data_IF_298213434340
#
_entry.id   IF_298213434340
#
_cell.length_a   1.000
_cell.length_b   1.000
_cell.length_c   1.000
_cell.angle_alpha   90.00
_cell.angle_beta   90.00
_cell.angle_gamma   90.00
#
_symmetry.space_group_name_H-M   'P 1'
#
loop_
_entity.id
_entity.type
_entity.pdbx_description
1 polymer ?
#
# COMPACT_ATOMS: atom_id res chain seq x y z
N UNK A 1 -66.61 -5.21 -19.06
CA UNK A 1 -66.22 -4.18 -18.68
C UNK A 1 -65.37 -3.94 -17.09
N UNK A 2 -64.70 -5.61 -16.61
CA UNK A 2 -63.13 -5.36 -17.49
C UNK A 2 -62.24 -4.09 -17.26
N UNK A 3 -61.56 -4.12 -15.95
CA UNK A 3 -60.49 -3.36 -15.51
C UNK A 3 -59.27 -3.42 -16.50
N UNK A 4 -59.09 -4.24 -17.17
CA UNK A 4 -57.72 -4.54 -18.70
C UNK A 4 -57.37 -3.23 -18.89
N UNK A 5 -57.72 -1.96 -18.60
CA UNK A 5 -57.22 -0.46 -19.42
C UNK A 5 -56.82 0.42 -18.56
N UNK A 6 -56.49 0.41 -17.31
CA UNK A 6 -55.94 1.53 -16.54
C UNK A 6 -53.95 1.43 -16.33
N UNK A 7 -53.73 0.33 -16.61
CA UNK A 7 -52.62 0.26 -17.05
C UNK A 7 -51.68 0.43 -17.93
N UNK A 8 -52.01 1.05 -18.90
CA UNK A 8 -51.15 1.31 -20.24
C UNK A 8 -51.14 2.92 -21.08
N UNK A 9 -51.71 4.05 -19.66
CA UNK A 9 -51.67 5.07 -20.65
C UNK A 9 -50.69 6.50 -19.67
N UNK A 10 -49.45 6.14 -19.26
CA UNK A 10 -48.70 6.93 -18.82
C UNK A 10 -47.02 6.18 -18.74
N UNK A 11 -47.27 5.99 -20.16
CA UNK A 11 -45.64 5.48 -20.68
C UNK A 11 -45.04 5.68 -21.58
N UNK A 12 -45.41 6.85 -22.37
CA UNK A 12 -45.09 7.22 -23.78
C UNK A 12 -45.76 8.99 -23.73
N UNK A 13 -44.43 9.84 -23.32
CA UNK A 13 -44.35 11.11 -23.52
C UNK A 13 -43.24 11.58 -22.75
N UNK A 14 -42.25 12.35 -23.28
CA UNK A 14 -41.02 13.40 -22.47
C UNK A 14 -39.52 11.86 -22.53
N UNK A 15 -38.90 12.06 -24.09
CA UNK A 15 -37.75 12.76 -23.75
C UNK A 15 -37.33 12.69 -25.56
N UNK A 16 -36.20 13.89 -25.78
CA UNK A 16 -35.05 13.81 -24.89
C UNK A 16 -34.88 15.30 -24.78
N UNK A 17 -33.94 15.64 -23.73
CA UNK A 17 -32.59 16.18 -23.77
C UNK A 17 -30.96 16.00 -23.18
N UNK A 18 -29.98 15.94 -24.08
CA UNK A 18 -28.61 14.96 -24.06
C UNK A 18 -28.05 16.08 -22.80
N UNK A 19 -27.70 14.87 -21.79
CA UNK A 19 -25.98 14.61 -21.25
C UNK A 19 -25.87 13.37 -21.12
N UNK A 20 -24.57 12.96 -21.77
CA UNK A 20 -23.79 11.88 -21.17
C UNK A 20 -24.07 10.74 -19.99
N UNK A 21 -24.59 9.72 -20.35
CA UNK A 21 -24.17 8.07 -19.63
C UNK A 21 -23.35 7.19 -20.13
N UNK A 22 -22.32 7.24 -19.20
CA UNK A 22 -21.64 6.31 -19.45
C UNK A 22 -21.84 4.65 -18.92
N UNK A 23 -22.70 4.36 -19.92
CA UNK A 23 -23.35 3.14 -19.77
C UNK A 23 -22.04 2.22 -19.39
N UNK A 24 -21.63 1.84 -17.92
CA UNK A 24 -20.75 0.21 -17.62
C UNK A 24 -21.52 -0.52 -18.35
N UNK A 25 -20.81 -0.91 -18.96
CA UNK A 25 -21.49 -2.58 -19.50
C UNK A 25 -20.61 -3.80 -18.65
N UNK A 26 -21.15 -3.73 -17.42
CA UNK A 26 -21.08 -5.28 -16.33
C UNK A 26 -20.92 -6.40 -16.61
N UNK A 27 -21.64 -7.12 -17.96
CA UNK A 27 -21.43 -7.93 -18.43
C UNK A 27 -19.76 -8.60 -19.21
N UNK A 28 -19.18 -7.24 -19.83
CA UNK A 28 -18.40 -7.35 -20.84
C UNK A 28 -16.73 -7.47 -19.53
N UNK A 29 -16.66 -6.67 -18.53
CA UNK A 29 -15.76 -6.88 -17.31
C UNK A 29 -15.28 -8.35 -16.95
N UNK A 30 -16.52 -9.18 -16.38
CA UNK A 30 -16.52 -10.56 -16.40
C UNK A 30 -16.05 -11.29 -16.97
N UNK A 31 -15.58 -11.56 -17.96
CA UNK A 31 -15.04 -12.59 -18.79
C UNK A 31 -13.87 -12.44 -19.23
N UNK A 32 -13.07 -11.19 -18.94
CA UNK A 32 -11.82 -10.96 -19.52
C UNK A 32 -11.34 -11.30 -17.97
N UNK A 33 -11.38 -10.96 -16.30
CA UNK A 33 -10.12 -11.40 -15.32
C UNK A 33 -9.68 -12.76 -15.51
N UNK A 34 -10.71 -14.03 -15.99
CA UNK A 34 -10.34 -15.10 -16.32
C UNK A 34 -10.58 -15.69 -17.68
N UNK A 35 -10.33 -14.99 -18.82
CA UNK A 35 -9.81 -15.68 -20.02
C UNK A 35 -8.62 -15.27 -20.51
N UNK A 36 -7.67 -15.24 -19.75
CA UNK A 36 -6.16 -15.15 -19.97
C UNK A 36 -5.59 -16.06 -19.81
N UNK A 37 -5.99 -17.10 -19.46
CA UNK A 37 -5.51 -18.51 -18.92
C UNK A 37 -6.61 -19.69 -19.16
N UNK A 38 -7.67 -19.86 -19.61
CA UNK A 38 -8.49 -20.74 -19.79
C UNK A 38 -7.83 -20.96 -21.70
N UNK A 39 -6.54 -21.84 -21.46
CA UNK A 39 -6.16 -22.56 -22.72
C UNK A 39 -6.16 -23.54 -22.53
N UNK A 40 -6.62 -24.49 -23.51
CA UNK A 40 -6.36 -26.01 -24.01
C UNK A 40 -5.02 -26.46 -23.97
N UNK A 41 -4.19 -27.32 -22.92
CA UNK A 41 -3.12 -27.44 -22.45
C UNK A 41 -2.64 -28.16 -24.09
N UNK A 42 -3.16 -28.50 -25.23
CA UNK A 42 -2.64 -28.74 -26.48
C UNK A 42 -2.00 -27.55 -27.76
N UNK A 43 -2.33 -26.13 -26.81
CA UNK A 43 -1.78 -25.03 -27.87
C UNK A 43 -1.07 -24.03 -27.09
N UNK A 44 0.51 -24.47 -27.26
CA UNK A 44 1.28 -23.18 -27.08
C UNK A 44 1.32 -21.84 -27.51
N UNK A 45 0.01 -21.35 -27.57
CA UNK A 45 0.08 -19.51 -27.56
C UNK A 45 1.04 -18.71 -26.45
N UNK A 46 2.16 -18.24 -26.84
CA UNK A 46 2.57 -17.16 -26.00
C UNK A 46 1.51 -16.21 -25.81
N UNK A 47 1.30 -15.96 -24.47
CA UNK A 47 0.27 -14.57 -24.10
C UNK A 47 0.93 -13.60 -24.27
N UNK A 48 0.78 -12.66 -24.76
CA UNK A 48 1.40 -11.23 -24.36
C UNK A 48 2.02 -10.67 -23.30
N UNK A 49 3.34 -10.00 -23.03
CA UNK A 49 3.69 -9.57 -21.63
C UNK A 49 2.53 -8.89 -20.85
N UNK A 50 2.87 -9.00 -20.21
CA UNK A 50 1.66 -8.37 -18.85
C UNK A 50 2.47 -6.88 -18.68
N UNK A 51 1.52 -5.67 -19.14
CA UNK A 51 2.18 -4.18 -19.30
C UNK A 51 2.21 -3.67 -18.07
N UNK A 52 3.06 -3.57 -17.30
CA UNK A 52 3.51 -2.69 -16.58
C UNK A 52 3.25 -1.19 -16.19
N UNK A 53 3.03 -0.40 -15.23
CA UNK A 53 3.16 0.44 -14.71
C UNK A 53 4.00 0.80 -13.69
N UNK A 54 4.86 1.93 -13.53
CA UNK A 54 5.92 1.73 -11.99
C UNK A 54 5.81 3.19 -11.10
N UNK A 55 4.53 3.74 -10.54
CA UNK A 55 4.56 4.66 -9.81
C UNK A 55 5.88 5.00 -8.64
N UNK A 56 6.44 5.69 -8.54
CA UNK A 56 7.91 6.06 -8.01
C UNK A 56 8.88 5.40 -8.44
N UNK A 57 9.38 5.03 -10.07
CA UNK A 57 10.03 4.28 -10.19
C UNK A 57 11.79 4.47 -10.02
N UNK A 58 12.03 5.66 -9.10
CA UNK A 58 13.19 5.88 -8.71
C UNK A 58 13.71 5.74 -7.21
N UNK A 59 12.55 5.24 -6.30
CA UNK A 59 12.50 4.89 -5.09
C UNK A 59 13.00 3.70 -4.80
N UNK A 60 13.00 3.34 -3.69
CA UNK A 60 13.53 1.91 -3.26
C UNK A 60 12.27 0.61 -4.15
N UNK A 61 11.01 0.50 -3.76
CA UNK A 61 10.07 -0.54 -4.09
C UNK A 61 10.47 -0.15 -6.15
N UNK A 62 10.55 0.86 -6.72
CA UNK A 62 10.51 0.95 -8.02
C UNK A 62 11.93 0.57 -8.49
N UNK A 63 12.43 0.95 -7.85
CA UNK A 63 14.39 0.12 -8.21
C UNK A 63 13.83 -1.21 -8.55
N UNK A 64 13.77 -1.99 -7.01
CA UNK A 64 13.54 -3.38 -6.91
C UNK A 64 12.81 -3.99 -7.82
N UNK A 65 11.40 -3.40 -7.78
CA UNK A 65 10.74 -3.98 -8.84
C UNK A 65 10.97 -4.04 -10.33
N UNK A 66 11.99 -3.05 -10.92
CA UNK A 66 12.55 -3.11 -12.24
C UNK A 66 13.54 -3.86 -12.52
N UNK A 67 14.44 -3.82 -11.54
CA UNK A 67 15.48 -5.20 -11.08
C UNK A 67 14.92 -6.86 -11.36
N UNK A 68 13.87 -6.61 -10.50
CA UNK A 68 12.92 -8.20 -10.69
C UNK A 68 12.41 -8.68 -12.16
N UNK A 69 11.68 -7.43 -12.62
CA UNK A 69 11.05 -7.20 -14.11
C UNK A 69 12.15 -8.15 -14.55
N UNK A 70 13.66 -7.06 -15.28
CA UNK A 70 14.71 -7.46 -15.63
C UNK A 70 15.34 -8.73 -15.82
N UNK A 71 15.02 -9.29 -14.29
CA UNK A 71 15.64 -10.87 -14.18
C UNK A 71 14.20 -11.87 -14.88
N UNK A 72 13.63 -11.37 -14.66
CA UNK A 72 12.48 -12.61 -14.78
C UNK A 72 11.83 -12.30 -16.39
N UNK A 73 12.51 -11.15 -17.55
CA UNK A 73 12.17 -11.15 -18.27
C UNK A 73 13.83 -12.24 -19.22
N UNK A 74 14.30 -12.59 -18.65
CA UNK A 74 15.43 -12.98 -19.20
C UNK A 74 14.68 -14.52 -19.38
N UNK A 75 15.20 -14.51 -21.13
CA UNK A 75 14.44 -15.92 -21.60
C UNK A 75 13.29 -15.89 -22.39
N UNK A 76 12.18 -15.17 -21.92
CA UNK A 76 11.24 -15.02 -22.38
C UNK A 76 10.45 -14.12 -21.54
N UNK A 77 9.89 -12.92 -22.36
CA UNK A 77 9.51 -11.47 -21.99
C UNK A 77 7.65 -11.28 -21.50
N UNK A 78 8.03 -11.71 -20.24
CA UNK A 78 6.97 -11.88 -19.47
C UNK A 78 6.24 -10.49 -18.73
N UNK A 79 7.24 -9.54 -18.78
CA UNK A 79 6.46 -8.03 -18.53
C UNK A 79 7.14 -7.09 -19.15
N UNK A 80 6.25 -6.11 -19.91
CA UNK A 80 6.37 -4.88 -20.52
C UNK A 80 6.38 -3.91 -19.63
N UNK A 81 7.01 -3.17 -19.75
CA UNK A 81 7.44 -1.77 -18.75
C UNK A 81 6.67 -0.61 -19.21
N UNK A 82 5.29 0.10 -19.13
CA UNK A 82 4.75 0.65 -20.25
C UNK A 82 5.24 2.31 -19.57
N UNK A 83 4.92 2.31 -18.19
CA UNK A 83 5.10 3.75 -17.51
C UNK A 83 5.86 3.85 -16.67
N UNK A 84 6.61 4.91 -16.66
CA UNK A 84 7.63 5.31 -15.08
C UNK A 84 7.06 6.64 -15.25
N UNK A 85 6.91 6.88 -13.46
CA UNK A 85 7.13 8.12 -12.36
C UNK A 85 8.08 8.23 -11.63
N UNK A 86 8.48 9.58 -11.31
CA UNK A 86 9.63 10.06 -10.48
C UNK A 86 9.33 11.58 -10.21
N UNK A 87 9.61 11.67 -8.79
CA UNK A 87 9.64 12.98 -8.20
C UNK A 87 10.50 14.09 -8.93
N UNK A 88 11.89 13.89 -8.62
CA UNK A 88 13.03 14.87 -9.08
C UNK A 88 13.99 14.11 -9.58
N UNK A 89 14.30 12.57 -9.32
CA UNK A 89 15.68 12.41 -9.44
C UNK A 89 15.24 11.69 -11.24
N UNK A 90 15.29 12.85 -12.15
CA UNK A 90 15.76 12.65 -13.83
C UNK A 90 16.65 11.84 -14.16
N UNK A 91 17.80 12.09 -13.35
CA UNK A 91 19.34 11.39 -14.11
C UNK A 91 18.77 9.95 -14.03
N UNK A 92 18.51 9.07 -12.63
CA UNK A 92 17.94 7.69 -12.67
C UNK A 92 16.63 7.06 -13.78
N UNK A 93 15.55 8.18 -13.43
CA UNK A 93 14.72 8.01 -14.48
C UNK A 93 14.87 7.77 -15.95
N UNK A 94 15.98 8.90 -16.88
CA UNK A 94 16.49 8.48 -17.75
C UNK A 94 17.30 7.63 -18.14
N UNK A 95 17.84 6.82 -17.41
CA UNK A 95 18.62 5.60 -17.21
C UNK A 95 17.66 4.38 -17.22
N UNK A 96 16.24 4.62 -16.86
CA UNK A 96 15.51 3.71 -16.60
C UNK A 96 14.72 3.82 -18.38
N UNK A 97 14.73 4.87 -18.62
CA UNK A 97 13.57 5.35 -20.06
C UNK A 97 15.17 4.57 -21.51
N UNK A 98 15.64 4.58 -20.83
CA UNK A 98 16.44 4.24 -21.98
C UNK A 98 16.86 2.12 -21.38
N UNK A 99 16.67 2.01 -20.83
CA UNK A 99 16.39 0.18 -20.54
C UNK A 99 15.52 -0.24 -20.92
N UNK A 100 14.29 0.61 -20.28
CA UNK A 100 12.93 -0.24 -20.14
C UNK A 100 12.45 0.15 -21.56
N UNK A 101 12.48 1.66 -22.12
CA UNK A 101 11.65 2.06 -23.17
C UNK A 101 10.12 1.81 -23.35
N UNK A 102 9.61 2.90 -21.85
CA UNK A 102 8.28 2.54 -21.72
C UNK A 102 7.61 3.96 -22.70
N UNK A 103 6.30 3.81 -22.62
CA UNK A 103 5.28 4.79 -23.88
C UNK A 103 5.24 5.89 -23.23
N UNK A 104 5.10 6.06 -21.89
CA UNK A 104 5.01 7.80 -20.99
C UNK A 104 6.10 7.70 -19.80
N UNK A 105 6.77 8.67 -19.69
CA UNK A 105 7.58 8.78 -18.18
C UNK A 105 6.75 9.98 -17.77
N UNK A 106 6.43 10.28 -16.51
CA UNK A 106 6.22 11.32 -15.94
C UNK A 106 7.29 11.70 -14.91
N UNK A 107 7.42 13.08 -15.04
CA UNK A 107 8.19 13.50 -13.88
C UNK A 107 7.63 14.92 -12.95
N UNK A 108 7.76 14.89 -11.87
CA UNK A 108 6.89 16.26 -11.20
C UNK A 108 7.80 17.49 -11.28
N UNK A 109 9.34 17.25 -11.21
CA UNK A 109 10.50 18.29 -11.11
C UNK A 109 10.93 17.90 -12.18
N UNK A 110 11.93 19.19 -12.81
CA UNK A 110 12.89 19.06 -14.06
C UNK A 110 12.25 18.09 -14.98
N UNK A 111 10.98 18.58 -15.74
CA UNK A 111 11.09 18.14 -16.64
C UNK A 111 11.37 18.07 -18.17
N UNK A 112 12.23 19.79 -18.03
CA UNK A 112 12.49 20.25 -19.52
C UNK A 112 14.49 19.18 -19.80
N UNK A 113 15.08 19.28 -18.13
CA UNK A 113 16.29 18.21 -17.87
C UNK A 113 16.03 16.99 -18.40
N UNK A 114 15.33 16.22 -18.01
CA UNK A 114 15.03 15.12 -18.39
C UNK A 114 14.66 14.80 -19.90
N UNK A 115 13.76 16.18 -20.81
CA UNK A 115 13.56 15.84 -22.20
C UNK A 115 14.96 16.06 -23.08
N UNK A 116 16.06 16.73 -22.24
CA UNK A 116 17.37 17.22 -22.85
C UNK A 116 17.90 15.76 -23.04
N UNK A 117 18.04 14.57 -21.70
CA UNK A 117 18.63 14.05 -21.75
C UNK A 117 18.20 12.10 -22.70
N UNK A 118 16.80 12.32 -22.72
CA UNK A 118 15.96 11.10 -23.48
C UNK A 118 15.46 11.36 -24.93
N UNK A 119 16.51 10.52 -25.95
CA UNK A 119 16.50 10.64 -27.25
C UNK A 119 15.22 9.75 -27.70
N UNK A 120 14.29 8.47 -26.40
CA UNK A 120 13.68 7.77 -27.03
C UNK A 120 12.15 8.45 -27.46
N UNK A 121 10.87 7.86 -27.87
CA UNK A 121 9.91 7.72 -28.10
C UNK A 121 9.21 8.04 -26.91
N UNK A 122 9.62 7.48 -26.16
CA UNK A 122 9.12 7.62 -24.90
C UNK A 122 8.29 9.44 -24.44
N UNK A 123 6.95 9.69 -23.79
CA UNK A 123 5.86 10.53 -23.69
C UNK A 123 6.47 11.28 -22.42
N UNK A 124 7.29 12.00 -22.85
CA UNK A 124 7.48 13.30 -21.19
C UNK A 124 6.19 14.03 -20.65
N UNK A 125 5.56 13.34 -19.60
CA UNK A 125 4.20 14.14 -19.11
C UNK A 125 4.77 15.11 -17.94
N UNK A 126 4.16 15.69 -17.27
CA UNK A 126 4.08 16.38 -16.23
C UNK A 126 3.75 16.87 -14.89
N UNK A 127 3.01 17.14 -13.98
CA UNK A 127 2.24 17.47 -13.60
C UNK A 127 0.96 17.21 -12.25
N UNK A 128 0.55 17.16 -11.38
CA UNK A 128 -0.49 16.45 -10.16
C UNK A 128 -1.77 15.64 -11.25
N UNK A 129 -1.79 16.60 -12.23
CA UNK A 129 -3.35 15.78 -12.94
C UNK A 129 -2.78 14.74 -14.10
N UNK A 130 -1.70 15.10 -14.61
CA UNK A 130 -1.16 13.76 -15.51
C UNK A 130 -0.73 12.86 -14.65
N UNK A 131 -0.33 12.97 -13.62
CA UNK A 131 0.24 11.07 -12.77
C UNK A 131 -1.16 10.88 -12.40
N UNK A 132 -2.58 11.49 -12.11
CA UNK A 132 -3.18 10.79 -11.39
C UNK A 132 -4.39 10.30 -13.12
N UNK A 133 -4.44 10.95 -14.02
CA UNK A 133 -4.82 10.30 -15.05
C UNK A 133 -4.41 9.11 -15.93
N UNK A 134 -2.83 9.19 -15.52
CA UNK A 134 -2.03 8.16 -15.72
C UNK A 134 -2.30 6.76 -14.91
N UNK A 135 -2.24 7.10 -13.23
CA UNK A 135 -2.79 6.13 -12.63
C UNK A 135 -3.98 5.55 -13.05
N UNK A 136 -4.82 6.27 -13.60
CA UNK A 136 -6.50 6.17 -14.14
C UNK A 136 -6.69 5.36 -15.22
N UNK A 137 -5.50 4.70 -16.25
CA UNK A 137 -5.34 4.78 -17.67
C UNK A 137 -5.29 2.94 -17.81
N UNK A 138 -5.85 2.79 -19.02
CA UNK A 138 -6.37 1.74 -19.98
C UNK A 138 -4.63 1.05 -20.44
N UNK A 139 -3.63 1.40 -20.17
CA UNK A 139 -2.23 1.26 -21.10
C UNK A 139 -1.69 0.22 -20.53
N UNK A 140 -1.86 -0.03 -18.96
CA UNK A 140 -0.89 -1.01 -18.21
C UNK A 140 -2.10 -2.05 -17.59
N UNK A 141 -1.65 -3.45 -17.02
CA UNK A 141 -2.29 -4.40 -16.74
C UNK A 141 -2.35 -4.62 -15.11
N UNK A 142 -1.35 -3.85 -14.71
CA UNK A 142 -0.47 -4.02 -13.13
C UNK A 142 0.01 -2.53 -13.07
N UNK A 143 -0.25 -2.55 -12.10
CA UNK A 143 0.29 -0.74 -11.58
C UNK A 143 1.03 -1.13 -10.24
N UNK A 144 2.48 -0.79 -10.25
CA UNK A 144 3.13 -1.05 -8.84
C UNK A 144 3.24 0.57 -8.55
N UNK A 145 2.47 0.73 -6.98
CA UNK A 145 2.83 2.02 -6.40
C UNK A 145 3.82 2.30 -5.15
N UNK A 146 5.09 2.61 -5.54
CA UNK A 146 5.87 3.22 -5.22
C UNK A 146 6.00 4.30 -4.24
N UNK A 147 5.31 5.29 -4.28
CA UNK A 147 5.04 6.74 -4.06
C UNK A 147 5.16 6.79 -2.59
N UNK A 148 5.94 7.42 -2.15
CA UNK A 148 5.59 7.20 -0.62
C UNK A 148 5.16 8.17 0.13
N UNK A 149 4.91 8.46 1.39
CA UNK A 149 3.93 9.08 2.46
C UNK A 149 2.46 9.38 2.18
N UNK A 150 1.71 10.13 2.69
CA UNK A 150 0.75 11.06 2.03
C UNK A 150 0.40 11.43 0.84
N UNK A 151 1.63 11.54 -0.23
CA UNK A 151 1.79 11.92 -1.47
C UNK A 151 1.24 10.96 -2.55
N UNK A 152 1.04 9.54 -1.90
CA UNK A 152 0.56 8.10 -2.38
C UNK A 152 -1.00 8.14 -2.29
N UNK A 153 -1.79 8.68 -1.50
CA UNK A 153 -2.91 8.64 -1.23
C UNK A 153 -4.10 8.88 -2.70
N UNK A 154 -3.85 10.06 -2.95
CA UNK A 154 -4.52 10.30 -4.31
C UNK A 154 -4.09 9.71 -5.79
N UNK A 155 -2.84 9.12 -6.02
CA UNK A 155 -2.54 8.28 -6.50
C UNK A 155 -2.92 6.86 -6.47
N UNK A 156 -3.23 6.50 -5.56
CA UNK A 156 -3.62 5.09 -4.99
C UNK A 156 -5.12 5.03 -5.57
N UNK A 157 -5.76 5.94 -5.24
CA UNK A 157 -7.59 6.25 -5.38
C UNK A 157 -7.34 6.37 -6.98
N UNK A 158 -6.71 7.10 -7.63
CA UNK A 158 -7.32 7.15 -8.92
C UNK A 158 -6.79 5.47 -9.74
N UNK A 159 -5.40 4.80 -9.20
CA UNK A 159 -5.21 3.88 -9.80
C UNK A 159 -6.26 2.80 -9.41
N UNK A 160 -7.07 2.40 -8.16
CA UNK A 160 -8.07 1.78 -7.85
C UNK A 160 -9.28 2.16 -8.85
N UNK A 161 -9.59 3.73 -9.27
CA UNK A 161 -10.78 3.73 -10.10
C UNK A 161 -10.41 3.06 -11.43
N UNK A 162 -9.32 2.61 -11.52
CA UNK A 162 -8.93 1.55 -12.95
C UNK A 162 -9.19 0.34 -13.28
N UNK A 163 -9.39 -0.25 -12.25
CA UNK A 163 -10.39 -1.75 -11.86
C UNK A 163 -9.29 -2.54 -12.65
N UNK A 164 -7.77 -2.39 -12.19
CA UNK A 164 -6.55 -2.68 -12.42
C UNK A 164 -5.95 -3.59 -11.43
N UNK A 165 -4.98 -4.39 -11.35
CA UNK A 165 -4.43 -5.02 -10.49
C UNK A 165 -2.98 -4.01 -10.62
N UNK A 166 -3.16 -3.90 -8.84
CA UNK A 166 -2.29 -2.68 -7.85
C UNK A 166 -1.36 -3.25 -7.10
N UNK A 167 -0.14 -3.43 -6.98
CA UNK A 167 0.96 -3.88 -6.14
C UNK A 167 1.21 -2.73 -5.34
N UNK A 168 0.74 -2.86 -3.91
CA UNK A 168 0.49 -1.50 -3.14
C UNK A 168 1.44 -1.71 -2.25
N UNK A 169 2.37 -0.81 -2.30
CA UNK A 169 3.40 -0.45 -1.11
C UNK A 169 3.31 0.50 -0.36
N UNK A 170 2.47 1.61 -0.64
CA UNK A 170 2.50 2.51 0.23
C UNK A 170 1.07 2.48 0.99
N UNK A 171 1.82 2.15 2.66
CA UNK A 171 1.03 2.12 3.57
C UNK A 171 -0.06 3.12 4.10
N UNK A 172 1.06 4.52 4.01
CA UNK A 172 0.11 5.64 4.15
C UNK A 172 -1.24 5.94 3.55
N UNK A 173 -1.22 5.48 2.34
CA UNK A 173 -2.76 5.53 1.54
C UNK A 173 -3.61 4.53 2.30
N UNK A 174 -3.46 3.55 2.72
CA UNK A 174 -4.59 2.73 3.10
C UNK A 174 -4.25 3.28 4.68
N UNK A 175 -3.68 3.43 5.59
CA UNK A 175 -3.90 4.05 6.44
C UNK A 175 -4.78 5.01 6.96
N UNK A 176 -4.46 5.94 5.90
CA UNK A 176 -5.49 7.33 5.58
C UNK A 176 -6.92 7.26 4.85
N UNK A 177 -6.90 6.55 4.19
CA UNK A 177 -7.73 6.69 3.68
C UNK A 177 -8.82 5.17 3.04
N UNK A 178 -8.53 4.42 4.10
CA UNK A 178 -8.89 2.73 4.13
C UNK A 178 -10.22 2.54 3.79
N UNK A 179 -11.26 2.95 4.39
CA UNK A 179 -12.83 2.94 3.91
C UNK A 179 -13.18 3.63 2.45
N UNK A 180 -12.82 4.77 2.44
CA UNK A 180 -12.50 5.19 1.05
C UNK A 180 -11.78 4.42 -0.17
N UNK A 181 -10.87 3.92 -0.25
CA UNK A 181 -10.21 3.06 -0.97
C UNK A 181 -11.19 1.48 -0.90
N UNK A 182 -11.49 0.84 -0.13
CA UNK A 182 -12.38 -0.20 0.32
C UNK A 182 -13.55 0.08 -0.78
N UNK A 183 -14.19 1.23 -0.17
CA UNK A 183 -15.20 1.83 -1.32
C UNK A 183 -15.25 1.99 -3.16
N UNK A 184 -14.29 2.25 -3.37
CA UNK A 184 -13.91 2.49 -4.80
C UNK A 184 -13.24 0.78 -5.09
N UNK A 185 -13.20 0.17 -4.46
CA UNK A 185 -12.07 -0.88 -5.36
C UNK A 185 -13.80 -2.11 -5.46
N UNK A 186 -14.58 -1.92 -4.36
CA UNK A 186 -15.64 -2.36 -4.24
C UNK A 186 -16.30 -2.25 -5.73
N UNK A 187 -16.34 -0.58 -5.82
CA UNK A 187 -17.48 -0.37 -7.18
C UNK A 187 -16.30 -0.52 -8.66
N UNK A 188 -15.69 -0.17 -8.46
CA UNK A 188 -14.31 -0.17 -10.21
C UNK A 188 -13.86 -1.95 -9.94
N UNK A 189 -13.94 -2.70 -8.97
CA UNK A 189 -13.49 -4.15 -9.13
C UNK A 189 -12.21 -4.31 -9.52
N UNK A 190 -11.00 -3.20 -8.47
CA UNK A 190 -9.55 -3.61 -8.82
C UNK A 190 -9.26 -4.45 -8.34
N UNK A 191 -7.61 -4.98 -8.18
CA UNK A 191 -7.37 -5.85 -7.34
C UNK A 191 -6.04 -5.01 -6.75
N UNK A 192 -6.25 -5.13 -4.94
CA UNK A 192 -5.15 -4.48 -4.44
C UNK A 192 -4.47 -5.66 -3.89
N UNK A 193 -3.20 -5.60 -4.20
CA UNK A 193 -1.96 -6.42 -3.85
C UNK A 193 -0.81 -6.28 -3.09
N UNK A 194 -0.92 -6.42 -1.60
CA UNK A 194 0.02 -5.80 -0.70
C UNK A 194 1.26 -6.00 -0.94
N UNK A 195 2.24 -5.03 -0.34
CA UNK A 195 3.56 -5.53 -0.94
C UNK A 195 4.51 -5.31 0.01
N UNK A 196 3.72 -4.45 0.96
CA UNK A 196 4.61 -4.36 2.35
C UNK A 196 4.63 -6.08 2.98
N UNK A 197 5.44 -6.09 3.92
CA UNK A 197 5.94 -7.69 3.77
C UNK A 197 5.50 -8.52 4.35
N UNK A 198 4.66 -7.35 6.30
CA UNK A 198 3.72 -8.74 6.78
C UNK A 198 2.29 -8.62 6.54
N UNK A 199 2.06 -7.66 5.70
CA UNK A 199 0.72 -7.96 5.18
C UNK A 199 0.33 -8.81 3.70
N UNK A 200 1.45 -8.64 2.83
CA UNK A 200 2.18 -9.98 1.72
C UNK A 200 2.30 -11.22 2.44
N UNK A 201 2.70 -11.31 3.56
CA UNK A 201 2.68 -12.66 4.17
C UNK A 201 1.16 -13.22 4.68
N UNK A 202 0.61 -12.16 5.20
CA UNK A 202 -0.43 -12.49 5.53
C UNK A 202 -1.55 -12.92 4.60
N UNK A 203 -1.33 -12.17 3.42
CA UNK A 203 -2.01 -12.41 1.87
C UNK A 203 -1.97 -14.12 1.12
N UNK A 204 -0.05 -14.37 1.20
CA UNK A 204 0.68 -15.06 1.13
C UNK A 204 -0.19 -16.54 1.89
N UNK A 205 -0.62 -16.22 3.20
CA UNK A 205 -0.95 -17.50 4.13
C UNK A 205 -2.37 -17.71 3.70
N UNK A 206 -3.71 -16.40 3.03
CA UNK A 206 -4.72 -16.22 2.63
C UNK A 206 -5.24 -17.09 1.28
N UNK A 207 -4.16 -16.45 0.49
CA UNK A 207 -4.38 -16.74 -1.28
C UNK A 207 -4.91 -18.33 -1.80
N UNK A 208 -4.30 -18.87 -0.61
CA UNK A 208 -5.22 -20.01 -1.59
C UNK A 208 -6.56 -20.59 -1.77
N UNK A 209 -7.00 -19.28 -0.72
CA UNK A 209 -8.36 -19.84 -0.33
C UNK A 209 -9.38 -18.85 -0.96
N UNK A 210 -9.11 -17.92 -1.37
CA UNK A 210 -9.47 -16.52 -2.03
C UNK A 210 -10.11 -16.43 -3.38
N UNK A 211 -10.01 -17.53 -3.81
CA UNK A 211 -10.52 -17.60 -5.65
C UNK A 211 -11.83 -17.54 -5.74
N UNK A 212 -12.41 -16.99 -4.80
CA UNK A 212 -14.00 -17.05 -5.15
C UNK A 212 -14.34 -15.89 -5.24
N UNK A 213 -14.88 -15.25 -6.40
CA UNK A 213 -15.72 -13.23 -6.47
C UNK A 213 -16.51 -13.63 -5.64
N UNK A 214 -16.97 -13.73 -4.45
CA UNK A 214 -17.90 -13.44 -3.26
C UNK A 214 -18.67 -11.22 -3.40
N UNK A 215 -19.66 -11.27 -3.99
CA UNK A 215 -19.60 -9.99 -4.24
C UNK A 215 -19.76 -8.92 -3.36
N UNK A 216 -19.40 -9.61 -1.68
CA UNK A 216 -19.71 -8.68 -0.82
C UNK A 216 -18.66 -8.54 0.62
N UNK A 217 -17.09 -8.88 -0.10
CA UNK A 217 -15.83 -8.40 0.88
C UNK A 217 -16.24 -7.08 1.57
N UNK A 218 -15.68 -7.20 2.71
CA UNK A 218 -15.43 -6.20 3.70
C UNK A 218 -14.14 -5.69 3.78
N UNK A 219 -13.00 -6.08 2.97
CA UNK A 219 -11.83 -5.80 2.86
C UNK A 219 -11.40 -5.20 1.72
N UNK A 220 -10.44 -4.75 1.59
CA UNK A 220 -9.61 -4.18 0.12
C UNK A 220 -8.85 -4.97 -0.72
N UNK A 221 -8.32 -5.80 -0.24
CA UNK A 221 -7.77 -7.19 -1.01
C UNK A 221 -9.00 -8.26 -1.32
N UNK A 222 -10.11 -7.87 -0.99
CA UNK A 222 -11.22 -8.65 -1.44
C UNK A 222 -11.01 -10.42 -0.92
N UNK A 223 -10.88 -10.28 0.32
CA UNK A 223 -10.88 -11.39 1.23
C UNK A 223 -12.22 -12.15 1.09
N UNK A 224 -12.60 -13.30 0.68
CA UNK A 224 -14.11 -13.65 1.35
C UNK A 224 -14.75 -13.41 2.46
N UNK A 225 -15.67 -13.64 2.88
CA UNK A 225 -16.11 -13.18 4.28
C UNK A 225 -16.32 -14.82 4.84
N UNK A 226 -16.39 -15.82 4.35
CA UNK A 226 -16.40 -16.99 4.65
C UNK A 226 -14.81 -16.97 5.49
N UNK A 227 -13.72 -16.96 5.16
CA UNK A 227 -12.21 -16.82 5.11
C UNK A 227 -12.13 -15.52 6.43
N UNK A 228 -12.50 -14.17 6.49
CA UNK A 228 -12.44 -13.42 7.45
C UNK A 228 -13.11 -14.18 8.44
N UNK A 229 -14.21 -14.72 8.65
CA UNK A 229 -14.93 -15.55 9.82
C UNK A 229 -14.02 -16.39 10.56
N UNK A 230 -13.53 -17.02 9.59
CA UNK A 230 -12.24 -18.40 10.17
C UNK A 230 -11.14 -17.77 10.93
N UNK A 231 -11.00 -16.31 10.73
CA UNK A 231 -9.95 -15.76 11.27
C UNK A 231 -9.77 -15.76 12.66
N UNK A 232 -9.20 -16.30 13.27
CA UNK A 232 -9.17 -16.37 14.89
C UNK A 232 -8.15 -14.65 15.31
N UNK A 233 -7.43 -14.73 15.00
CA UNK A 233 -5.99 -13.50 15.20
C UNK A 233 -4.85 -13.50 13.92
N UNK A 234 -4.89 -12.34 13.32
CA UNK A 234 -3.63 -11.66 12.30
C UNK A 234 -2.71 -11.81 13.19
N UNK A 235 -1.38 -11.96 13.16
CA UNK A 235 -0.32 -12.06 14.01
C UNK A 235 0.67 -10.79 12.97
N UNK A 236 1.27 -10.17 13.48
CA UNK A 236 1.90 -9.15 12.53
C UNK A 236 3.57 -9.23 13.55
N UNK A 237 4.14 -9.72 12.66
CA UNK A 237 5.73 -9.39 13.15
C UNK A 237 6.65 -8.52 13.14
N UNK A 238 7.04 -7.95 14.27
CA UNK A 238 8.03 -6.73 14.10
C UNK A 238 9.67 -7.24 14.27
N UNK A 239 10.54 -6.34 13.88
CA UNK A 239 11.86 -6.58 14.11
C UNK A 239 12.31 -5.77 15.81
N UNK A 240 11.00 -4.96 15.79
CA UNK A 240 11.17 -4.25 17.66
C UNK A 240 12.09 -3.11 17.41
N UNK A 241 12.39 -2.73 15.88
CA UNK A 241 13.61 -1.75 15.95
C UNK A 241 14.78 -1.77 16.29
N UNK A 242 15.94 -0.42 16.20
CA UNK A 242 17.23 -0.38 16.74
C UNK A 242 17.30 -0.45 18.37
N UNK A 243 16.12 0.04 19.20
CA UNK A 243 16.12 0.42 20.42
C UNK A 243 15.58 -0.76 21.28
N UNK A 244 14.72 -1.93 20.76
CA UNK A 244 13.99 -2.88 21.20
C UNK A 244 15.05 -3.61 22.60
N UNK A 245 16.21 -3.59 22.85
CA UNK A 245 17.30 -4.06 24.14
C UNK A 245 17.93 -2.78 24.39
N UNK A 246 17.81 -1.34 24.46
CA UNK A 246 17.90 -0.37 25.31
C UNK A 246 17.17 0.68 25.96
N UNK A 247 17.66 0.80 27.35
CA UNK A 247 16.80 1.21 28.37
C UNK A 247 15.98 2.47 27.94
N UNK A 248 15.16 2.46 28.20
CA UNK A 248 14.09 3.14 28.13
C UNK A 248 14.80 4.51 28.52
N UNK A 249 15.12 4.41 29.82
CA UNK A 249 15.29 5.70 30.32
C UNK A 249 16.23 6.83 29.56
N UNK A 250 17.00 6.04 28.79
CA UNK A 250 17.90 6.63 27.99
C UNK A 250 17.31 7.57 26.62
N UNK A 251 16.50 6.91 25.73
CA UNK A 251 15.35 7.58 25.31
C UNK A 251 15.49 9.13 25.05
N UNK A 252 15.27 10.17 25.64
CA UNK A 252 14.74 11.30 26.38
C UNK A 252 16.68 12.22 25.64
N UNK A 253 17.55 11.46 25.71
CA UNK A 253 18.58 11.73 25.37
C UNK A 253 19.15 11.47 23.46
N UNK A 254 18.12 10.30 23.59
CA UNK A 254 18.48 10.17 21.68
C UNK A 254 18.56 11.26 20.79
N UNK A 255 19.48 11.50 19.82
CA UNK A 255 19.74 11.97 18.25
C UNK A 255 19.25 11.07 17.67
N UNK A 256 19.54 11.67 16.09
CA UNK A 256 19.05 11.10 14.98
C UNK A 256 20.43 9.95 14.77
N UNK A 257 21.41 10.17 15.11
CA UNK A 257 22.48 9.63 14.54
C UNK A 257 22.26 8.09 15.02
N UNK A 258 21.85 8.51 16.54
CA UNK A 258 21.59 7.13 17.05
C UNK A 258 20.77 5.83 16.52
N UNK A 259 19.91 6.88 15.28
CA UNK A 259 18.75 5.90 15.15
C UNK A 259 18.48 5.96 13.03
N UNK A 260 19.90 6.22 12.86
CA UNK A 260 20.21 5.89 11.13
C UNK A 260 20.52 4.58 11.08
N UNK A 261 20.72 3.79 12.19
CA UNK A 261 21.36 1.97 11.41
C UNK A 261 19.97 0.99 12.08
N UNK A 262 19.19 0.81 10.89
CA UNK A 262 18.22 -0.42 11.32
C UNK A 262 19.07 -1.72 11.30
N UNK A 263 18.90 -2.86 12.30
CA UNK A 263 19.72 -4.01 12.85
C UNK A 263 19.66 -5.11 11.72
N UNK A 264 18.74 -4.92 10.30
CA UNK A 264 18.50 -6.09 9.58
C UNK A 264 18.02 -5.42 8.44
N UNK A 265 17.10 -4.37 8.23
CA UNK A 265 16.64 -3.71 7.28
C UNK A 265 17.28 -2.40 6.33
N UNK A 266 17.70 -2.68 5.15
CA UNK A 266 18.14 -1.21 4.34
C UNK A 266 17.06 -0.46 4.09
N UNK A 267 16.62 0.43 4.99
CA UNK A 267 15.70 1.28 4.94
C UNK A 267 15.94 2.61 4.54
N UNK A 268 15.04 3.94 4.27
CA UNK A 268 14.47 4.80 4.14
C UNK A 268 14.64 5.67 5.77
N UNK A 269 15.46 6.48 5.60
CA UNK A 269 15.24 7.20 6.79
C UNK A 269 14.05 7.52 7.74
N UNK A 270 13.11 7.72 7.10
CA UNK A 270 11.43 8.12 7.58
C UNK A 270 11.01 6.59 8.29
N UNK A 271 11.27 5.35 7.56
CA UNK A 271 10.67 4.69 8.23
C UNK A 271 11.50 3.55 9.06
N UNK A 272 12.88 4.18 9.22
CA UNK A 272 13.78 4.00 10.38
C UNK A 272 13.38 4.45 11.52
N UNK A 273 13.28 5.83 11.66
CA UNK A 273 12.70 5.86 12.91
C UNK A 273 11.16 5.63 13.05
N UNK A 274 10.38 5.72 12.66
CA UNK A 274 9.14 4.68 13.03
C UNK A 274 8.91 3.14 13.02
N UNK A 275 10.38 2.89 12.87
CA UNK A 275 10.39 1.37 13.37
C UNK A 275 11.45 1.19 14.88
N UNK A 276 12.40 2.36 14.82
CA UNK A 276 12.94 2.33 16.33
C UNK A 276 11.34 2.83 17.38
N UNK A 277 10.14 3.62 17.13
CA UNK A 277 9.28 3.90 17.56
C UNK A 277 8.29 3.08 17.77
N UNK A 278 8.78 2.06 17.12
CA UNK A 278 7.22 1.43 16.71
C UNK A 278 5.57 1.66 16.22
N UNK A 279 6.35 3.30 15.81
CA UNK A 279 4.59 3.72 14.73
C UNK A 279 5.05 3.12 13.48
N UNK A 280 5.83 2.65 12.88
CA UNK A 280 5.60 1.63 11.74
C UNK A 280 4.98 0.38 11.69
N UNK A 281 4.90 0.09 13.17
CA UNK A 281 3.83 -1.56 13.12
C UNK A 281 2.84 -1.08 13.88
N UNK A 282 2.79 0.24 14.37
CA UNK A 282 1.40 0.91 14.53
C UNK A 282 0.33 1.52 13.66
N UNK A 283 1.04 1.75 12.53
CA UNK A 283 0.72 1.93 10.92
C UNK A 283 0.07 0.75 10.24
N UNK A 284 0.95 -0.50 10.34
CA UNK A 284 0.67 -1.88 9.46
C UNK A 284 -0.64 -2.48 10.49
N UNK A 285 -0.88 -2.27 12.06
CA UNK A 285 -1.82 -2.57 12.19
C UNK A 285 -3.55 -1.88 11.84
N UNK A 286 -3.19 -0.93 11.16
CA UNK A 286 -4.29 0.13 10.84
C UNK A 286 -4.48 -0.59 9.50
N UNK A 287 -3.56 -0.52 8.65
CA UNK A 287 -3.20 -1.06 7.41
C UNK A 287 -3.51 -2.40 7.30
N UNK A 288 -3.60 -3.11 8.19
CA UNK A 288 -4.17 -4.63 7.86
C UNK A 288 -5.51 -5.13 8.78
N UNK A 289 -6.42 -4.09 9.35
CA UNK A 289 -7.70 -3.79 9.27
C UNK A 289 -8.42 -3.93 8.41
N UNK A 290 -7.58 -2.67 7.38
CA UNK A 290 -8.44 -1.97 6.08
C UNK A 290 -8.10 -3.33 5.06
N UNK A 291 -6.71 -3.85 5.03
CA UNK A 291 -6.19 -4.54 3.37
C UNK A 291 -7.50 -5.95 4.05
N UNK A 292 -7.68 -6.48 5.15
CA UNK A 292 -7.97 -7.89 5.46
C UNK A 292 -9.29 -7.75 6.02
N UNK A 293 -9.80 -6.79 6.25
CA UNK A 293 -11.47 -6.37 7.35
C UNK A 293 -11.55 -7.47 8.43
N UNK A 294 -9.95 -7.33 9.29
CA UNK A 294 -10.23 -7.66 10.22
C UNK A 294 -10.38 -6.83 11.57
N UNK A 295 -11.16 -6.73 12.52
CA UNK A 295 -11.28 -6.11 13.75
C UNK A 295 -9.82 -5.97 14.15
N UNK A 296 -9.65 -4.43 14.35
CA UNK A 296 -8.29 -4.11 15.37
C UNK A 296 -8.32 -4.62 16.84
N UNK A 297 -8.88 -5.11 17.20
CA UNK A 297 -8.74 -6.34 18.58
C UNK A 297 -8.31 -7.30 18.44
N UNK A 298 -8.36 -8.49 16.86
CA UNK A 298 -8.10 -9.58 16.45
C UNK A 298 -6.47 -9.33 15.61
N UNK A 299 -6.03 -8.11 15.95
CA UNK A 299 -4.56 -8.09 15.56
C UNK A 299 -3.71 -7.90 16.30
N UNK A 300 -2.73 -9.22 16.41
CA UNK A 300 -1.71 -9.20 17.54
C UNK A 300 -0.77 -8.75 16.89
N UNK A 301 0.56 -8.30 17.70
CA UNK A 301 2.06 -7.55 17.46
C UNK A 301 3.24 -8.51 18.21
N UNK A 302 4.17 -9.44 17.57
CA UNK A 302 4.87 -10.00 18.24
C UNK A 302 6.45 -9.57 17.66
N UNK A 303 7.10 -9.49 18.57
CA UNK A 303 8.71 -8.77 18.32
C UNK A 303 9.42 -10.16 17.83
N UNK A 304 9.65 -10.34 16.33
CA UNK A 304 10.77 -11.13 15.98
C UNK A 304 11.86 -10.96 15.72
N UNK A 305 12.81 -10.92 16.01
CA UNK A 305 14.51 -10.00 15.63
C UNK A 305 14.88 -10.55 14.47
N UNK A 306 14.67 -11.84 14.28
CA UNK A 306 15.38 -12.31 13.43
C UNK A 306 14.88 -11.78 11.61
N UNK A 307 13.36 -11.81 11.69
CA UNK A 307 12.64 -11.59 10.55
C UNK A 307 12.74 -12.07 9.59
N UNK A 308 12.96 -13.45 9.97
CA UNK A 308 11.99 -14.85 8.95
C UNK A 308 11.14 -15.34 8.80
N UNK A 309 10.15 -15.01 9.97
CA UNK A 309 8.37 -15.36 9.74
C UNK A 309 8.23 -13.78 9.78
N UNK A 310 7.46 -13.67 8.49
CA UNK A 310 7.50 -12.53 8.35
C UNK A 310 5.62 -12.01 8.34
N UNK A 311 4.88 -12.93 8.88
CA UNK A 311 3.44 -12.60 9.36
C UNK A 311 3.43 -14.05 9.68
N UNK A 312 1.95 -14.18 10.48
CA UNK A 312 0.98 -15.21 10.79
C UNK A 312 -0.34 -15.24 10.92
N UNK A 313 -0.92 -15.98 9.90
CA UNK A 313 -2.78 -16.07 10.74
C UNK A 313 -3.41 -17.28 11.76
N UNK A 314 -3.72 -16.98 12.35
CA UNK A 314 -4.64 -18.02 13.03
C UNK A 314 -6.16 -18.42 13.06
N UNK A 315 -6.23 -19.26 12.92
CA UNK A 315 -7.62 -19.65 12.29
C UNK A 315 -8.44 -20.23 13.89
N UNK A 316 -9.69 -20.33 13.76
CA UNK A 316 -10.64 -20.93 14.33
C UNK A 316 -10.46 -21.61 15.40
N UNK A 317 -9.69 -23.07 14.71
CA UNK A 317 -9.11 -24.31 14.98
C UNK A 317 -7.69 -24.17 16.00
N UNK A 318 -6.88 -23.46 15.79
CA UNK A 318 -5.89 -22.89 16.73
C UNK A 318 -4.80 -22.86 15.61
N UNK A 319 -4.98 -23.69 14.39
CA UNK A 319 -3.79 -23.71 13.45
C UNK A 319 -3.62 -22.87 13.45
N UNK A 320 -2.20 -22.30 13.04
CA UNK A 320 -1.47 -21.20 12.62
C UNK A 320 -0.43 -21.13 11.03
N UNK A 321 -1.12 -21.11 10.22
CA UNK A 321 -0.12 -20.84 8.97
C UNK A 321 0.80 -19.23 8.99
N UNK A 322 1.70 -19.06 8.66
CA UNK A 322 2.98 -18.35 8.45
C UNK A 322 3.58 -18.56 7.18
N UNK A 323 3.97 -17.27 6.73
CA UNK A 323 5.39 -17.00 5.58
C UNK A 323 6.17 -16.74 6.23
N UNK A 324 7.25 -17.33 5.52
CA UNK A 324 8.89 -17.17 6.16
C UNK A 324 9.67 -17.17 4.80
N UNK A 325 10.56 -15.98 5.07
CA UNK A 325 11.91 -16.03 4.06
C UNK A 325 12.59 -14.81 4.59
N UNK A 326 13.92 -14.95 3.97
CA UNK A 326 14.85 -13.88 4.40
C UNK A 326 14.52 -12.09 3.93
N UNK A 327 14.69 -11.43 5.12
CA UNK A 327 14.58 -9.97 4.76
C UNK A 327 14.41 -9.43 3.59
N UNK A 328 14.21 -10.02 2.93
CA UNK A 328 14.25 -9.13 0.93
C UNK A 328 13.01 -8.73 0.85
N UNK A 329 12.64 -7.51 0.13
CA UNK A 329 11.29 -7.11 0.15
C UNK A 329 10.93 -7.48 -1.54
N UNK A 330 12.34 -7.77 -2.46
CA UNK A 330 11.95 -8.30 -3.79
C UNK A 330 11.01 -9.34 -3.70
N UNK A 331 11.15 -10.31 -2.64
CA UNK A 331 10.14 -11.39 -2.50
C UNK A 331 8.40 -11.09 -2.39
N UNK A 332 8.19 -10.12 -1.88
CA UNK A 332 6.73 -9.57 -1.88
C UNK A 332 6.27 -9.07 -3.12
N UNK A 333 7.16 -8.10 -3.52
CA UNK A 333 7.11 -7.90 -5.02
C UNK A 333 7.29 -8.38 -5.74
N UNK A 334 7.93 -9.82 -6.71
CA UNK A 334 8.16 -10.60 -7.29
C UNK A 334 6.24 -11.45 -6.63
N UNK A 335 6.19 -11.51 -5.56
CA UNK A 335 4.75 -12.05 -5.65
C UNK A 335 3.43 -11.74 -5.84
N UNK A 336 3.61 -10.10 -5.74
CA UNK A 336 2.64 -8.97 -6.42
C UNK A 336 2.99 -9.23 -8.17
N UNK A 337 4.44 -9.14 -8.42
CA UNK A 337 3.87 -9.12 -10.07
C UNK A 337 3.38 -10.25 -10.61
N UNK A 338 3.63 -11.75 -9.90
CA UNK A 338 2.85 -12.91 -10.60
C UNK A 338 1.74 -13.11 -10.24
N UNK A 339 1.40 -12.83 -9.09
CA UNK A 339 -0.09 -13.23 -8.90
C UNK A 339 -1.24 -13.63 -9.23
N UNK A 340 -2.00 -14.47 -9.32
CA UNK A 340 -2.20 -15.74 -8.49
C UNK A 340 -1.02 -16.88 -8.85
N UNK A 341 0.13 -16.55 -9.44
CA UNK A 341 1.04 -17.57 -10.15
C UNK A 341 1.94 -17.10 -8.73
N UNK A 342 3.16 -18.60 -8.93
CA UNK A 342 4.25 -18.47 -8.23
C UNK A 342 5.43 -18.83 -9.33
N UNK A 343 6.07 -18.04 -9.83
CA UNK A 343 7.50 -18.78 -10.68
C UNK A 343 8.71 -18.28 -10.40
N UNK A 344 9.50 -19.08 -10.89
CA UNK A 344 10.80 -19.41 -10.56
C UNK A 344 11.60 -17.91 -10.66
N UNK A 345 12.85 -17.68 -9.66
CA UNK A 345 13.30 -16.33 -9.29
C UNK A 345 14.68 -16.56 -9.14
N UNK A 346 15.08 -15.90 -9.09
CA UNK A 346 16.37 -15.70 -8.96
C UNK A 346 17.34 -15.64 -7.58
N UNK A 347 16.01 -15.68 -6.74
CA UNK A 347 16.71 -15.03 -4.74
C UNK A 347 16.79 -16.14 -4.35
N UNK A 348 17.70 -16.40 -3.24
CA UNK A 348 18.22 -17.40 -2.84
C UNK A 348 17.29 -18.15 -1.84
N UNK A 349 17.56 -18.95 -2.15
CA UNK A 349 16.57 -20.41 -0.91
C UNK A 349 16.97 -19.91 0.50
N UNK A 350 15.77 -20.02 1.59
CA UNK A 350 16.30 -20.15 2.61
C UNK A 350 16.60 -21.37 3.20
N UNK A 351 17.45 -21.15 4.36
CA UNK A 351 18.25 -22.16 5.30
C UNK A 351 17.97 -22.07 6.41
N UNK A 352 16.77 -23.14 6.95
CA UNK A 352 16.47 -23.13 8.26
C UNK A 352 17.65 -23.40 9.10
N UNK A 353 18.18 -24.50 8.95
CA UNK A 353 19.70 -24.60 9.49
C UNK A 353 20.12 -24.12 10.35
N UNK A 354 20.44 -22.51 9.74
CA UNK A 354 21.03 -21.48 10.22
C UNK A 354 20.32 -20.25 11.25
N UNK A 355 19.16 -20.70 11.53
CA UNK A 355 18.65 -19.73 12.38
C UNK A 355 17.98 -20.32 13.64
N UNK A 356 18.18 -19.38 14.66
CA UNK A 356 16.99 -19.65 15.68
C UNK A 356 16.19 -18.34 15.27
N UNK A 357 14.51 -18.86 15.64
CA UNK A 357 13.84 -18.14 15.62
C UNK A 357 13.24 -18.23 17.42
N UNK A 358 13.24 -16.08 17.07
CA UNK A 358 12.41 -15.75 18.89
C UNK A 358 11.38 -15.33 18.82
N UNK A 359 10.47 -15.34 19.62
CA UNK A 359 9.07 -14.78 19.56
C UNK A 359 9.23 -13.68 21.16
N UNK A 360 8.55 -12.39 20.74
CA UNK A 360 8.40 -12.06 22.22
C UNK A 360 7.25 -10.83 22.56
N UNK A 361 6.56 -10.67 22.84
CA UNK A 361 5.87 -9.78 23.53
C UNK A 361 5.95 -8.11 23.33
N UNK A 362 5.39 -6.76 22.52
CA UNK A 362 6.20 -6.06 22.56
C UNK A 362 5.80 -5.10 23.90
N UNK A 363 6.67 -4.24 24.53
CA UNK A 363 6.76 -3.78 24.95
C UNK A 363 6.35 -2.37 25.33
N UNK A 364 4.62 -2.26 25.28
CA UNK A 364 3.98 -1.32 25.19
C UNK A 364 4.13 -0.31 25.96
N UNK A 365 4.65 -0.11 27.12
CA UNK A 365 5.05 1.42 27.70
C UNK A 365 5.98 1.68 27.18
N UNK A 366 7.29 1.07 26.89
CA UNK A 366 8.60 0.90 26.10
C UNK A 366 8.02 1.89 25.06
N UNK A 367 7.30 1.45 24.14
CA UNK A 367 6.66 1.75 22.46
C UNK A 367 5.03 2.41 22.22
N UNK A 368 5.01 3.36 23.39
CA UNK A 368 3.72 4.39 23.54
C UNK A 368 2.65 4.20 22.10
N UNK A 369 3.80 4.33 20.83
CA UNK A 369 3.10 4.86 19.76
C UNK A 369 2.25 3.49 19.14
N UNK A 370 2.50 2.53 19.75
CA UNK A 370 1.87 0.59 18.99
C UNK A 370 0.48 1.20 19.77
N UNK A 371 0.25 1.52 21.53
CA UNK A 371 -0.88 2.04 21.96
C UNK A 371 -1.81 2.84 21.43
N UNK A 372 -1.02 3.61 21.34
CA UNK A 372 -1.52 5.03 20.57
C UNK A 372 -2.32 4.41 18.73
N UNK A 373 -2.07 3.49 18.16
CA UNK A 373 -2.18 3.14 17.04
C UNK A 373 -3.26 2.53 17.28
N UNK A 374 -3.54 1.14 17.83
CA UNK A 374 -4.52 0.50 18.56
C UNK A 374 -5.61 1.17 18.27
N UNK A 375 -5.44 2.43 19.70
CA UNK A 375 -6.67 3.46 19.63
C UNK A 375 -7.41 4.35 18.64
N UNK A 376 -6.57 4.40 18.14
CA UNK A 376 -6.55 5.22 16.70
C UNK A 376 -7.65 4.55 15.59
N UNK A 377 -7.26 3.21 15.37
CA UNK A 377 -7.32 2.29 14.59
C UNK A 377 -9.20 2.07 15.11
N UNK A 378 -8.85 1.73 16.23
CA UNK A 378 -10.13 1.54 16.98
C UNK A 378 -11.73 2.39 16.63
N UNK A 379 -11.05 3.68 16.84
CA UNK A 379 -12.19 5.11 16.53
C UNK A 379 -12.27 5.07 15.22
N UNK A 380 -11.32 5.14 14.20
CA UNK A 380 -11.58 5.23 12.83
C UNK A 380 -11.81 6.51 12.57
N UNK A 381 -12.54 6.79 11.32
CA UNK A 381 -12.65 8.41 10.57
C UNK A 381 -11.24 8.34 10.30
N UNK A 382 -11.18 9.90 10.46
CA UNK A 382 -9.85 10.85 10.21
C UNK A 382 -8.58 10.73 11.37
N UNK A 383 -8.94 9.87 12.12
CA UNK A 383 -8.13 9.83 13.01
C UNK A 383 -6.57 8.92 12.71
N UNK A 384 -6.90 7.87 11.91
CA UNK A 384 -5.93 7.44 11.32
C UNK A 384 -4.99 8.39 10.43
N UNK A 385 -5.82 9.28 9.38
CA UNK A 385 -4.97 9.88 9.17
C UNK A 385 -4.21 11.12 9.93
N UNK A 386 -4.82 11.82 10.72
CA UNK A 386 -4.28 12.34 11.55
C UNK A 386 -3.24 12.58 12.50
N UNK A 387 -3.27 10.42 12.69
CA UNK A 387 -1.89 10.42 13.46
C UNK A 387 -0.70 9.65 12.48
N UNK A 388 -1.24 9.95 11.32
CA UNK A 388 -0.14 9.63 10.35
C UNK A 388 0.37 10.57 9.64
N UNK A 389 -0.45 12.19 9.34
CA UNK A 389 0.16 13.20 8.98
C UNK A 389 0.98 13.97 10.11
N UNK A 390 0.46 14.12 11.48
CA UNK A 390 1.21 14.08 12.50
C UNK A 390 2.59 13.12 12.92
N UNK A 391 2.55 11.98 12.71
CA UNK A 391 3.70 11.04 12.68
C UNK A 391 4.60 11.53 12.02
N UNK A 392 4.30 11.82 10.67
CA UNK A 392 4.95 12.24 9.69
C UNK A 392 5.69 13.51 9.51
N UNK A 393 5.20 14.93 10.70
CA UNK A 393 5.74 15.85 10.74
C UNK A 393 6.46 16.17 11.78
N UNK A 394 6.40 14.95 12.78
CA UNK A 394 7.11 14.88 13.52
C UNK A 394 8.70 14.00 13.70
N UNK A 395 8.25 13.28 13.00
CA UNK A 395 9.90 12.70 12.05
C UNK A 395 10.39 13.10 11.39
N UNK A 396 9.85 14.08 10.67
CA UNK A 396 10.22 14.88 10.02
C UNK A 396 11.76 15.85 10.98
N UNK A 397 10.67 16.89 11.84
CA UNK A 397 11.16 17.21 13.01
C UNK A 397 12.74 17.10 13.26
N UNK A 398 12.22 15.37 13.85
CA UNK A 398 12.81 14.89 14.75
C UNK A 398 14.36 14.54 13.75
N UNK A 399 14.12 14.10 12.45
CA UNK A 399 15.15 14.07 11.64
C UNK A 399 16.12 14.84 11.38
N UNK A 400 15.41 16.42 11.55
CA UNK A 400 16.45 17.33 11.31
C UNK A 400 16.97 17.99 12.71
N UNK A 401 16.97 17.03 13.94
CA UNK A 401 17.57 17.88 15.41
C UNK A 401 17.03 18.60 15.67
N UNK A 402 15.61 18.85 15.45
CA UNK A 402 14.76 19.78 15.77
C UNK A 402 13.80 19.69 17.09
N UNK A 403 13.66 18.11 17.63
CA UNK A 403 13.28 17.57 18.76
C UNK A 403 13.20 16.43 19.17
N UNK A 404 13.74 15.73 20.31
CA UNK A 404 14.06 14.51 20.99
C UNK A 404 12.82 13.73 20.67
N UNK A 405 13.64 12.45 20.87
CA UNK A 405 12.61 11.46 20.77
C UNK A 405 11.64 11.12 21.58
N UNK A 406 11.75 11.61 22.77
CA UNK A 406 10.19 11.68 23.73
C UNK A 406 9.28 12.73 23.23
N UNK A 407 9.75 13.74 22.52
CA UNK A 407 8.90 15.27 22.15
C UNK A 407 8.29 14.63 20.90
N UNK A 408 8.77 13.77 20.07
CA UNK A 408 8.15 13.77 19.06
C UNK A 408 6.86 12.31 19.17
N UNK A 409 7.06 12.03 20.09
CA UNK A 409 5.40 10.97 20.76
C UNK A 409 4.77 12.07 21.06
N UNK A 410 5.07 12.96 21.97
CA UNK A 410 4.37 13.63 22.65
C UNK A 410 3.46 14.44 21.51
N UNK A 411 4.17 15.16 20.37
CA UNK A 411 3.77 15.86 19.49
C UNK A 411 2.42 15.26 19.09
N UNK A 412 3.05 14.15 18.23
CA UNK A 412 1.28 13.18 17.69
C UNK A 412 0.96 12.98 18.60
N UNK A 413 0.69 12.25 20.00
CA UNK A 413 -0.43 11.96 20.89
C UNK A 413 -0.98 13.29 20.56
N UNK A 414 -0.63 14.69 21.25
CA UNK A 414 -1.27 15.84 21.58
C UNK A 414 -2.08 16.34 20.29
N UNK A 415 -1.78 16.37 19.38
CA UNK A 415 -2.46 16.39 18.14
C UNK A 415 -3.21 15.04 17.55
N UNK A 416 -3.27 13.84 17.92
CA UNK A 416 -4.32 13.07 17.71
C UNK A 416 -5.30 13.50 18.60
N UNK A 417 -4.85 14.17 20.51
CA UNK A 417 -6.25 14.35 21.37
C UNK A 417 -6.74 15.43 20.99
N UNK A 418 -6.45 16.68 20.45
CA UNK A 418 -7.02 17.41 19.81
C UNK A 418 -7.33 18.10 18.28
N UNK A 419 -7.99 16.47 17.65
CA UNK A 419 -8.75 16.48 16.41
C UNK A 419 -10.04 16.48 16.90
N UNK A 420 -10.73 17.27 16.33
CA UNK A 420 -12.01 16.96 16.01
C UNK A 420 -13.02 16.82 14.62
N UNK A 421 -13.07 15.75 15.07
CA UNK A 421 -14.08 15.17 13.55
C UNK A 421 -15.23 15.62 13.32
N UNK A 422 -16.06 16.52 13.75
CA UNK A 422 -17.34 16.83 14.22
C UNK A 422 -17.83 17.93 12.88
N UNK A 423 -16.65 18.26 12.28
CA UNK A 423 -16.49 19.48 11.22
C UNK A 423 -16.08 18.65 9.79
N UNK A 424 -16.06 17.10 9.53
CA UNK A 424 -15.97 16.25 8.48
C UNK A 424 -16.58 15.55 8.39
N UNK A 425 -17.11 15.65 6.94
CA UNK A 425 -18.27 14.49 6.38
C UNK A 425 -17.08 13.28 5.89
N UNK A 426 -15.96 13.08 5.97
CA UNK A 426 -14.85 12.06 6.20
C UNK A 426 -14.95 11.29 4.29
N UNK A 427 -14.75 12.79 3.41
CA UNK A 427 -14.76 12.29 1.76
C UNK A 427 -13.17 12.43 1.76
N UNK A 428 -12.17 12.35 0.37
CA UNK A 428 -11.15 12.44 -0.07
C UNK A 428 -10.53 13.56 0.84
N UNK A 429 -11.30 14.72 0.50
CA UNK A 429 -10.87 16.29 0.15
C UNK A 429 -10.50 16.68 1.97
N UNK A 430 -11.98 15.44 2.83
CA UNK A 430 -11.57 15.67 4.57
C UNK A 430 -9.84 15.18 4.78
N UNK A 431 -9.91 14.13 4.12
CA UNK A 431 -8.55 13.68 4.46
C UNK A 431 -7.44 14.11 4.30
N UNK A 432 -7.10 14.78 3.03
CA UNK A 432 -6.04 15.49 2.29
C UNK A 432 -6.22 16.93 3.56
N UNK A 433 -7.20 17.60 4.05
CA UNK A 433 -7.50 18.74 4.89
C UNK A 433 -7.07 18.30 6.41
N UNK A 434 -7.56 16.76 6.78
CA UNK A 434 -7.05 16.67 8.27
C UNK A 434 -5.36 16.37 8.34
N UNK A 435 -4.74 15.82 6.82
CA UNK A 435 -3.33 15.85 6.79
C UNK A 435 -2.76 17.23 6.75
N UNK A 436 -3.44 18.01 6.37
CA UNK A 436 -2.84 19.41 6.03
C UNK A 436 -2.71 20.16 8.09
N UNK A 437 -3.94 19.38 8.42
CA UNK A 437 -4.36 20.41 9.72
C UNK A 437 -3.61 19.80 10.35
N UNK A 438 -2.91 18.06 10.69
CA UNK A 438 -2.07 17.78 11.74
C UNK A 438 -1.20 18.07 11.51
N UNK A 439 -0.44 18.42 10.28
CA UNK A 439 0.67 18.79 10.04
C UNK A 439 1.10 20.52 10.45
N UNK A 440 0.01 21.40 10.03
CA UNK A 440 0.44 22.61 10.48
C UNK A 440 0.20 23.14 12.31
N UNK A 441 -0.59 22.12 12.48
CA UNK A 441 -0.54 21.34 14.56
C UNK A 441 0.27 20.68 15.14
N UNK A 442 1.08 20.05 14.42
CA UNK A 442 2.31 19.66 15.31
C UNK A 442 3.26 20.62 15.05
N UNK A 443 3.58 22.12 13.78
CA UNK A 443 4.51 23.02 13.69
C UNK A 443 3.72 23.90 14.67
N UNK A 444 2.74 24.16 14.82
CA UNK A 444 2.02 25.41 16.14
C UNK A 444 2.32 24.67 17.55
N UNK A 445 2.53 23.47 18.11
CA UNK A 445 2.43 22.91 19.25
C UNK A 445 4.37 22.71 19.47
N UNK A 446 5.26 22.50 18.31
CA UNK A 446 6.48 22.73 18.53
C UNK A 446 7.34 24.46 18.33
N UNK A 447 6.62 25.26 17.65
CA UNK A 447 7.09 26.77 17.91
C UNK A 447 6.06 27.17 19.84
N UNK A 448 5.64 26.57 20.51
CA UNK A 448 5.28 27.48 21.72
C UNK A 448 5.83 26.70 22.63
N UNK A 449 7.26 25.53 22.73
CA UNK A 449 8.25 25.09 22.92
C UNK A 449 9.60 26.52 22.50
#
# INVERSE_FOLDING_TARGET
>A
MDITTVVCIILLAYTPCKSFLYQFNRHKILRNSTSLYNGDPTHHCKSSPIRVAIMGSTGSIGTQALDIISKMNEGDEKFKVVALTAKENFQLLSRQIEKFKPEVAHIYEYADSLRELVSDKTEIITGKRALLDLCNSDIYDLLVLGISGSAGIEPTIAAAKSGKRIALANKESIVSAGDILKNVVRECGSIILPVDSEHNAIYQCLSPIATNNEAHSQSICNIPESIINSIKMLVLTSSGGPFREVDASLFGKMKVSDNISHPVWSMGAKITVDSSTMMNKGLEIIEAHHLFGIPVDKIGVLVHKECIVHSMVEFMDNSIISQMYLPDMRLPIAYALNWPKRIHNSLPSLDLTKYTLSFANPDFEKFPSLKLAYRVGKVGGLFPAVLNAANDRANELFRMDMVSYDEMFNLVKTTVENFNPDKYSNDLQDILEADKWAKDHVDKLHKRK
#
